data_IF_440547997874
#
_entry.id   IF_440547997874
#
_cell.length_a   1.000
_cell.length_b   1.000
_cell.length_c   1.000
_cell.angle_alpha   90.00
_cell.angle_beta   90.00
_cell.angle_gamma   90.00
#
_symmetry.space_group_name_H-M   'P 1'
#
loop_
_entity.id
_entity.type
_entity.pdbx_description
1 polymer ?
#
# COMPACT_ATOMS: atom_id res chain seq x y z
N UNK A 1 9.26 13.94 0.02
CA UNK A 1 7.89 13.29 -1.00
C UNK A 1 7.05 14.96 -0.91
N UNK A 2 6.14 13.79 -2.02
CA UNK A 2 5.08 15.14 -1.81
C UNK A 2 4.07 15.72 -1.41
N UNK A 3 4.17 14.55 -0.63
CA UNK A 3 2.68 14.32 0.46
C UNK A 3 3.41 14.12 1.98
N UNK A 4 3.04 15.05 3.10
CA UNK A 4 3.72 14.65 4.52
C UNK A 4 3.04 13.99 5.11
N UNK A 5 2.16 13.13 4.83
CA UNK A 5 1.54 11.81 5.15
C UNK A 5 2.16 10.49 5.09
N UNK A 6 1.90 9.62 5.30
CA UNK A 6 2.07 7.66 5.46
C UNK A 6 0.94 7.89 4.59
N UNK A 7 0.63 7.46 3.02
CA UNK A 7 -0.78 6.96 2.51
C UNK A 7 -1.23 5.40 2.99
N UNK A 8 -0.41 4.54 3.16
CA UNK A 8 -0.58 3.30 3.46
C UNK A 8 -1.45 3.61 4.61
N UNK A 9 -1.08 3.89 6.08
CA UNK A 9 -1.98 4.40 6.87
C UNK A 9 -3.42 4.98 7.49
N UNK A 10 -2.79 5.81 5.80
CA UNK A 10 -4.22 7.05 5.66
C UNK A 10 -5.61 5.82 5.07
N UNK A 11 -4.81 4.89 4.67
CA UNK A 11 -5.79 4.01 3.56
C UNK A 11 -6.18 3.11 4.28
N UNK A 12 -5.57 2.14 5.54
CA UNK A 12 -5.92 1.27 6.05
C UNK A 12 -7.15 2.10 7.35
N UNK A 13 -7.04 3.57 7.36
CA UNK A 13 -7.95 4.18 8.75
C UNK A 13 -9.42 4.02 7.48
N UNK A 14 -9.51 3.94 6.20
CA UNK A 14 -10.79 3.84 5.37
C UNK A 14 -11.72 2.77 6.52
N UNK A 15 -11.45 1.69 6.74
CA UNK A 15 -12.50 1.03 7.91
C UNK A 15 -12.43 0.75 9.12
N UNK A 16 -13.58 0.59 9.97
CA UNK A 16 -12.77 0.20 11.09
C UNK A 16 -11.40 -0.19 11.96
N UNK A 17 -10.89 -0.72 12.96
CA UNK A 17 -9.85 -0.99 13.52
C UNK A 17 -8.43 -1.01 12.58
N UNK A 18 -8.70 -0.43 10.87
CA UNK A 18 -7.57 -0.43 9.98
C UNK A 18 -5.80 0.28 10.59
N UNK A 19 -6.20 0.93 11.37
CA UNK A 19 -5.43 1.96 11.98
C UNK A 19 -3.99 0.71 13.00
N UNK A 20 -5.20 0.33 13.79
CA UNK A 20 -4.85 -0.49 14.60
C UNK A 20 -4.08 -2.23 13.59
N UNK A 21 -4.75 -2.38 13.09
CA UNK A 21 -3.74 -3.22 12.26
C UNK A 21 -3.06 -3.25 11.66
N UNK A 22 -2.66 -1.77 10.77
CA UNK A 22 -1.61 -1.53 10.45
C UNK A 22 -0.50 -0.99 11.08
N UNK A 23 -0.21 -0.78 12.00
CA UNK A 23 0.52 -0.46 13.70
C UNK A 23 0.99 -2.06 13.50
N UNK A 24 0.60 -3.75 13.36
CA UNK A 24 0.81 -5.06 13.48
C UNK A 24 1.53 -5.70 11.80
N UNK A 25 1.10 -4.76 11.28
CA UNK A 25 1.21 -5.33 9.80
C UNK A 25 2.87 -4.11 9.52
N UNK A 26 2.70 -3.08 9.87
CA UNK A 26 3.68 -2.18 9.88
C UNK A 26 5.24 -2.61 10.66
N UNK A 27 4.75 -3.26 11.53
CA UNK A 27 6.05 -3.68 12.49
C UNK A 27 6.06 -5.36 11.93
N UNK A 28 5.71 -5.68 11.06
CA UNK A 28 5.74 -7.03 10.01
C UNK A 28 6.87 -6.61 8.89
N UNK A 29 6.85 -5.30 8.15
CA UNK A 29 7.03 -4.61 7.29
C UNK A 29 8.61 -4.50 7.85
N UNK A 30 8.90 -3.97 9.04
CA UNK A 30 10.28 -3.55 9.54
C UNK A 30 10.78 -4.77 9.82
N UNK A 31 10.32 -5.66 10.27
CA UNK A 31 10.69 -7.16 10.69
C UNK A 31 11.35 -7.54 9.25
N UNK A 32 10.83 -7.83 8.43
CA UNK A 32 10.92 -8.44 6.91
C UNK A 32 12.33 -7.57 6.32
N UNK A 33 12.12 -6.02 6.47
CA UNK A 33 13.52 -5.69 6.43
C UNK A 33 14.87 -5.21 6.98
N UNK A 34 14.58 -5.64 7.58
CA UNK A 34 15.53 -6.04 8.57
C UNK A 34 15.78 -6.94 9.12
N UNK A 35 15.79 -8.31 8.32
CA UNK A 35 15.84 -9.32 8.27
C UNK A 35 16.89 -9.87 6.79
N UNK A 36 16.36 -8.63 5.72
CA UNK A 36 17.12 -8.95 4.51
C UNK A 36 16.35 -10.36 3.72
N UNK A 37 14.92 -9.92 3.84
CA UNK A 37 14.18 -11.12 3.27
C UNK A 37 14.25 -11.27 1.83
N UNK A 38 14.57 -12.67 1.27
CA UNK A 38 14.57 -12.69 -0.09
C UNK A 38 13.33 -12.12 -0.61
N UNK A 39 13.35 -11.17 -1.67
CA UNK A 39 12.13 -11.09 -2.32
C UNK A 39 11.25 -9.73 -2.18
N UNK A 40 11.59 -9.46 -0.78
CA UNK A 40 11.08 -8.29 -0.44
C UNK A 40 11.79 -7.26 -0.90
N UNK A 41 11.00 -5.83 -0.77
CA UNK A 41 11.66 -4.51 -1.10
C UNK A 41 10.70 -3.51 -0.13
N UNK A 42 11.33 -2.24 0.66
CA UNK A 42 11.08 -1.60 1.02
C UNK A 42 9.75 -0.61 0.58
N UNK A 43 8.49 -0.69 0.97
CA UNK A 43 7.52 -0.47 -0.19
C UNK A 43 6.63 -1.72 -0.32
N UNK A 44 6.88 -2.28 -0.23
CA UNK A 44 6.17 -3.75 -0.29
C UNK A 44 4.98 -4.06 0.82
N UNK A 45 4.52 -3.29 1.37
CA UNK A 45 3.85 -2.68 2.96
C UNK A 45 2.30 -2.75 1.88
N UNK A 46 2.32 -2.18 0.23
CA UNK A 46 0.93 -2.05 -0.04
C UNK A 46 0.53 -3.31 -0.47
N UNK A 47 1.60 -4.29 -0.75
CA UNK A 47 1.15 -5.92 -0.82
C UNK A 47 0.30 -6.56 0.57
N UNK A 48 0.99 -6.12 1.24
CA UNK A 48 0.18 -6.78 2.66
C UNK A 48 -0.42 -6.11 3.12
N UNK A 49 -0.73 -5.08 3.13
CA UNK A 49 -2.51 -4.66 3.22
C UNK A 49 -3.70 -4.53 2.15
N UNK A 50 -3.68 -4.68 0.67
CA UNK A 50 -3.94 -5.21 -0.45
C UNK A 50 -5.19 -6.09 -0.17
N UNK A 51 -4.70 -7.33 0.81
CA UNK A 51 -5.81 -8.30 1.15
C UNK A 51 -7.18 -7.75 1.92
N UNK A 52 -6.52 -6.55 3.18
CA UNK A 52 -7.54 -6.23 4.26
C UNK A 52 -8.43 -4.78 3.27
N UNK A 53 -7.89 -4.14 2.40
CA UNK A 53 -8.47 -2.83 1.89
C UNK A 53 -9.83 -3.70 0.95
N UNK A 54 -9.36 -5.12 0.32
CA UNK A 54 -10.26 -5.60 -0.57
C UNK A 54 -11.37 -6.33 0.42
N UNK A 55 -11.14 -6.73 1.71
CA UNK A 55 -11.47 -7.35 2.72
C UNK A 55 -12.89 -6.59 3.10
N UNK A 56 -12.85 -5.05 3.40
CA UNK A 56 -13.58 -4.42 4.00
C UNK A 56 -13.88 -3.40 3.10
N UNK A 57 -14.07 -3.97 1.65
CA UNK A 57 -14.47 -3.08 0.73
C UNK A 57 -14.23 -1.72 0.34
N UNK A 58 -13.23 -1.33 0.48
CA UNK A 58 -12.13 -0.19 -0.15
C UNK A 58 -12.56 0.07 -1.42
N UNK A 59 -13.26 1.13 -1.83
CA UNK A 59 -13.18 1.24 -3.54
C UNK A 59 -11.79 2.02 -3.88
N UNK A 60 -12.01 2.13 -5.35
CA UNK A 60 -10.73 3.00 -5.70
C UNK A 60 -11.12 4.56 -6.31
N UNK A 61 -12.68 4.87 -6.07
CA UNK A 61 -13.05 5.93 -5.96
C UNK A 61 -12.76 6.60 -4.08
N UNK A 62 -12.15 5.96 -3.42
CA UNK A 62 -12.10 6.73 -1.74
C UNK A 62 -10.52 6.76 -1.71
N UNK A 63 -9.97 5.48 -2.73
CA UNK A 63 -8.35 6.36 -2.58
C UNK A 63 -7.96 7.23 -3.86
N UNK A 64 -9.08 7.80 -4.23
CA UNK A 64 -8.56 8.47 -5.61
C UNK A 64 -8.90 9.78 -4.58
N UNK A 65 -9.90 10.13 -3.74
CA UNK A 65 -10.72 11.23 -2.81
C UNK A 65 -9.79 11.74 -1.72
N UNK A 66 -9.17 10.38 -1.46
CA UNK A 66 -8.23 10.52 -0.48
C UNK A 66 -6.84 11.45 -0.77
N UNK A 67 -6.47 11.11 -2.25
CA UNK A 67 -5.00 11.75 -2.77
C UNK A 67 -5.92 13.06 -3.26
N UNK A 68 -6.89 13.44 -3.60
CA UNK A 68 -7.36 14.62 -4.23
C UNK A 68 -7.66 15.50 -2.68
N UNK A 69 -7.56 15.16 -1.38
CA UNK A 69 -7.75 16.37 -0.50
C UNK A 69 -6.43 16.27 0.23
N UNK A 70 -5.66 14.81 0.37
CA UNK A 70 -4.61 15.36 0.94
C UNK A 70 -3.49 16.16 0.45
N UNK A 71 -2.72 16.79 1.53
CA UNK A 71 -2.15 18.10 1.60
C UNK A 71 -0.67 18.01 0.64
N UNK A 72 -0.55 18.55 0.41
CA UNK A 72 0.71 18.81 -0.09
C UNK A 72 2.23 19.61 0.46
N UNK A 73 3.20 18.81 0.23
CA UNK A 73 4.62 19.34 1.05
C UNK A 73 4.66 20.43 1.02
N UNK A 74 4.84 21.67 1.43
CA UNK A 74 5.15 22.94 1.45
C UNK A 74 6.23 23.28 -0.06
N UNK A 75 5.60 24.35 -1.04
CA UNK A 75 6.63 24.49 -1.71
C UNK A 75 6.76 23.44 -2.73
N UNK A 76 6.07 22.11 -2.61
CA UNK A 76 6.11 21.45 -3.85
C UNK A 76 5.55 21.82 -4.77
N UNK A 77 4.60 22.97 -5.09
CA UNK A 77 3.64 23.13 -6.24
C UNK A 77 4.53 23.97 -7.26
N UNK A 78 5.23 25.12 -6.14
CA UNK A 78 5.91 26.01 -6.63
C UNK A 78 7.35 25.41 -7.14
N UNK A 79 7.91 24.52 -7.07
CA UNK A 79 9.30 23.93 -7.43
C UNK A 79 8.91 23.20 -8.67
N UNK A 80 7.84 22.60 -8.17
CA UNK A 80 7.31 21.69 -10.10
C UNK A 80 6.87 23.08 -11.29
N UNK A 81 6.26 24.20 -10.55
CA UNK A 81 6.09 25.02 -11.78
C UNK A 81 7.19 25.48 -12.10
N UNK A 82 8.04 25.99 -10.99
CA UNK A 82 9.57 26.06 -11.30
C UNK A 82 10.36 26.01 -12.78
N UNK A 83 10.48 24.10 -11.83
CA UNK A 83 11.52 23.29 -13.01
C UNK A 83 10.26 23.50 -14.60
N UNK A 84 9.01 23.63 -14.52
CA UNK A 84 8.38 23.36 -15.48
C UNK A 84 8.63 24.50 -16.55
N UNK A 85 8.57 25.58 -15.93
CA UNK A 85 9.09 26.98 -16.80
C UNK A 85 10.30 27.28 -17.50
N UNK A 86 11.44 26.28 -16.50
CA UNK A 86 12.47 26.25 -17.39
C UNK A 86 12.65 25.13 -18.37
N UNK A 87 11.78 24.49 -18.72
CA UNK A 87 11.79 23.60 -19.78
C UNK A 87 12.17 22.22 -19.37
N UNK A 88 11.97 21.48 -17.87
CA UNK A 88 12.68 20.65 -17.41
C UNK A 88 10.78 19.58 -17.29
N UNK A 89 11.75 18.28 -17.76
CA UNK A 89 10.61 17.39 -18.18
C UNK A 89 10.87 16.83 -15.95
N UNK A 90 9.48 16.63 -15.52
CA UNK A 90 9.30 16.33 -14.49
C UNK A 90 8.52 15.07 -14.63
N UNK A 91 9.57 13.57 -13.76
CA UNK A 91 8.83 12.61 -13.69
C UNK A 91 8.65 12.26 -11.70
N UNK A 92 7.80 11.20 -12.06
CA UNK A 92 7.34 10.59 -10.86
C UNK A 92 7.18 9.26 -10.29
N UNK A 93 8.42 8.76 -9.62
CA UNK A 93 8.35 7.70 -9.07
C UNK A 93 7.83 7.49 -7.87
N UNK A 94 6.78 6.51 -7.47
CA UNK A 94 5.73 6.34 -6.32
C UNK A 94 5.85 5.02 -5.86
N UNK A 95 5.64 4.71 -4.66
CA UNK A 95 5.47 3.55 -4.09
C UNK A 95 3.83 3.64 -4.02
N UNK A 96 2.91 4.19 -3.90
CA UNK A 96 1.77 4.28 -3.70
C UNK A 96 0.86 4.15 -4.43
N UNK A 97 -0.08 3.52 -4.56
CA UNK A 97 -1.13 2.98 -5.68
C UNK A 97 -1.31 3.88 -6.32
N UNK A 98 -2.04 3.74 -7.81
CA UNK A 98 -2.25 4.49 -9.19
C UNK A 98 -3.23 5.59 -8.79
N UNK A 99 -4.10 5.45 -8.07
CA UNK A 99 -5.32 6.27 -7.54
C UNK A 99 -4.78 7.09 -7.07
N UNK A 100 -4.40 6.84 -5.79
CA UNK A 100 -3.70 8.37 -5.13
C UNK A 100 -2.23 8.56 -5.88
N UNK A 101 -1.54 8.31 -6.28
CA UNK A 101 -0.37 8.89 -7.28
C UNK A 101 -1.18 9.78 -7.56
N UNK A 102 -1.78 9.23 -8.84
CA UNK A 102 -2.18 9.79 -10.34
C UNK A 102 -2.77 11.25 -9.47
N UNK A 103 -3.35 11.27 -8.53
CA UNK A 103 -4.37 12.22 -7.99
C UNK A 103 -3.72 13.55 -7.16
N UNK A 104 -2.03 13.39 -6.67
CA UNK A 104 -1.16 13.99 -6.24
C UNK A 104 -0.67 14.42 -7.88
N UNK A 105 -0.30 13.98 -8.27
CA UNK A 105 0.65 14.20 -9.78
C UNK A 105 -0.21 15.10 -10.55
N UNK A 106 -1.46 14.56 -10.91
CA UNK A 106 -2.64 15.89 -11.65
C UNK A 106 -2.39 17.02 -10.98
N UNK A 107 -2.28 17.14 -9.66
CA UNK A 107 -2.60 18.33 -8.89
C UNK A 107 -0.74 19.38 -8.74
N UNK A 108 -0.30 18.92 -9.60
CA UNK A 108 1.21 19.18 -9.57
C UNK A 108 1.42 19.58 -10.95
N UNK A 109 0.21 18.90 -12.22
CA UNK A 109 0.25 19.50 -13.66
C UNK A 109 1.36 18.09 -14.38
N UNK A 110 1.71 17.14 -13.40
CA UNK A 110 2.43 16.40 -14.04
C UNK A 110 1.91 15.25 -14.74
N UNK A 111 2.15 15.08 -15.63
CA UNK A 111 1.03 13.73 -17.09
C UNK A 111 1.37 12.52 -16.13
N UNK A 112 0.09 11.76 -16.40
CA UNK A 112 0.00 10.16 -16.58
C UNK A 112 0.96 9.41 -16.86
N UNK A 113 1.82 9.92 -17.77
CA UNK A 113 2.85 9.12 -18.79
C UNK A 113 4.49 9.24 -17.84
N UNK A 114 4.13 10.60 -16.88
CA UNK A 114 5.09 10.45 -16.26
C UNK A 114 5.43 9.97 -14.70
N UNK A 115 4.63 9.15 -14.69
CA UNK A 115 4.39 8.78 -13.28
C UNK A 115 4.63 7.25 -13.26
N UNK A 116 5.84 6.21 -12.46
CA UNK A 116 5.28 5.41 -12.28
C UNK A 116 4.87 4.83 -11.00
N UNK A 117 4.10 4.29 -10.97
CA UNK A 117 3.52 3.98 -9.21
C UNK A 117 2.57 2.46 -9.33
N UNK A 118 2.50 1.89 -8.13
CA UNK A 118 1.76 0.95 -8.06
C UNK A 118 0.54 0.59 -8.66
N UNK A 119 0.20 -0.56 -9.96
CA UNK A 119 -1.07 -0.63 -10.61
C UNK A 119 -2.17 -1.46 -8.75
N UNK A 120 -2.82 -1.17 -8.53
CA UNK A 120 -4.05 -1.84 -8.18
C UNK A 120 -5.49 -1.59 -8.68
N UNK A 121 -5.83 -2.74 -9.19
CA UNK A 121 -7.41 -2.61 -9.50
C UNK A 121 -8.41 -3.39 -8.31
N UNK A 122 -8.60 -2.81 -7.50
CA UNK A 122 -9.27 -2.92 -6.12
C UNK A 122 -10.45 -3.22 -6.22
N UNK A 123 -10.92 -2.62 -7.09
CA UNK A 123 -12.75 -2.97 -7.75
C UNK A 123 -12.82 -4.41 -8.42
N UNK A 124 -11.77 -4.15 -8.77
CA UNK A 124 -11.91 -5.92 -9.30
C UNK A 124 -11.91 -6.86 -8.76
N UNK A 125 -10.65 -6.54 -7.50
CA UNK A 125 -10.11 -7.24 -6.89
C UNK A 125 -11.35 -7.62 -5.63
N UNK A 126 -12.10 -6.89 -5.18
CA UNK A 126 -13.39 -7.25 -4.20
C UNK A 126 -14.48 -7.88 -4.94
N UNK A 127 -14.57 -7.70 -6.21
CA UNK A 127 -15.35 -8.95 -7.00
C UNK A 127 -15.16 -10.29 -7.32
N UNK A 128 -13.88 -10.58 -7.06
CA UNK A 128 -13.10 -12.09 -7.06
C UNK A 128 -12.86 -12.42 -5.62
N UNK A 129 -13.36 -12.07 -4.68
CA UNK A 129 -13.01 -12.81 -3.12
C UNK A 129 -14.42 -13.42 -2.97
N UNK A 130 -13.91 -14.91 -2.71
CA UNK A 130 -14.54 -16.20 -2.78
C UNK A 130 -15.36 -16.03 -1.26
N UNK A 131 -15.90 -16.88 -0.77
CA UNK A 131 -16.10 -16.79 0.22
C UNK A 131 -15.10 -17.66 1.73
N UNK A 132 -14.32 -18.16 1.02
CA UNK A 132 -13.37 -19.16 1.69
C UNK A 132 -12.33 -18.04 2.17
N UNK A 133 -11.85 -16.36 1.08
CA UNK A 133 -11.07 -15.89 1.10
C UNK A 133 -11.41 -14.93 2.46
N UNK A 134 -13.13 -14.39 2.60
CA UNK A 134 -13.40 -14.11 3.59
C UNK A 134 -13.43 -14.77 5.09
N UNK A 135 -13.55 -15.88 4.93
CA UNK A 135 -13.61 -16.22 6.22
C UNK A 135 -12.04 -16.29 6.59
N UNK A 136 -11.02 -16.73 5.60
CA UNK A 136 -9.65 -16.57 5.58
C UNK A 136 -8.91 -15.04 6.50
N UNK A 137 -9.32 -14.11 6.35
CA UNK A 137 -9.44 -12.91 6.55
C UNK A 137 -10.21 -12.43 7.40
N UNK A 138 -11.07 -12.51 8.02
CA UNK A 138 -12.20 -12.38 8.92
C UNK A 138 -10.85 -13.38 10.15
N UNK A 139 -10.55 -14.49 10.11
CA UNK A 139 -9.44 -15.21 11.03
C UNK A 139 -8.20 -14.48 11.40
N UNK A 140 -7.53 -14.17 9.88
CA UNK A 140 -6.48 -13.40 9.71
C UNK A 140 -6.45 -12.14 10.65
N UNK A 141 -7.40 -11.32 10.58
CA UNK A 141 -7.67 -10.13 11.44
C UNK A 141 -7.98 -10.09 13.00
N UNK A 142 -8.48 -11.25 13.32
CA UNK A 142 -8.72 -11.48 14.35
C UNK A 142 -7.25 -11.97 14.83
N UNK A 143 -6.30 -12.88 14.26
CA UNK A 143 -5.24 -13.44 15.00
C UNK A 143 -4.50 -12.10 15.02
N UNK A 144 -4.34 -11.16 14.24
CA UNK A 144 -3.29 -9.87 14.04
C UNK A 144 -4.30 -8.91 14.85
N UNK A 145 -5.10 -8.72 15.12
CA UNK A 145 -5.06 -7.78 16.06
C UNK A 145 -4.95 -8.23 17.63
N UNK A 146 -4.99 -9.44 17.88
CA UNK A 146 -4.60 -9.81 19.07
C UNK A 146 -3.20 -9.83 19.40
N UNK A 147 -2.00 -9.58 18.47
CA UNK A 147 -0.90 -8.94 18.87
C UNK A 147 -0.70 -7.57 19.48
N UNK A 148 0.24 -7.38 19.90
CA UNK A 148 0.95 -6.33 20.17
C UNK A 148 2.40 -5.71 20.06
N UNK A 149 2.28 -4.97 18.73
CA UNK A 149 3.25 -4.20 18.26
C UNK A 149 4.25 -4.24 19.71
N UNK A 150 5.58 -4.02 19.23
CA UNK A 150 6.85 -3.59 20.30
C UNK A 150 6.86 -4.31 21.40
N UNK A 151 5.91 -4.91 21.60
CA UNK A 151 5.80 -6.45 22.77
C UNK A 151 6.52 -7.86 22.13
N UNK A 152 5.71 -8.43 21.24
CA UNK A 152 6.17 -9.20 20.79
C UNK A 152 6.21 -9.63 19.22
N UNK A 153 7.97 -9.11 19.01
CA UNK A 153 8.12 -9.18 17.52
C UNK A 153 8.03 -11.11 17.24
N UNK A 154 8.35 -11.63 17.86
CA UNK A 154 8.78 -13.33 17.32
C UNK A 154 7.19 -13.58 17.05
N UNK A 155 6.57 -13.55 17.40
CA UNK A 155 4.66 -13.48 17.81
C UNK A 155 4.57 -13.08 16.67
N UNK A 156 4.66 -11.69 16.19
CA UNK A 156 4.07 -11.07 14.93
C UNK A 156 4.59 -11.61 14.06
N UNK A 157 5.99 -11.94 13.96
CA UNK A 157 6.28 -12.84 12.69
C UNK A 157 6.22 -14.28 12.60
N UNK A 158 5.86 -14.76 13.44
CA UNK A 158 5.33 -16.73 13.39
C UNK A 158 3.84 -16.09 12.81
N UNK A 159 3.51 -15.66 13.01
CA UNK A 159 1.66 -15.17 12.61
C UNK A 159 1.61 -15.03 11.56
N UNK A 160 2.22 -13.85 11.23
CA UNK A 160 2.14 -13.45 10.29
C UNK A 160 2.93 -14.02 8.33
N UNK A 161 3.99 -15.11 8.99
CA UNK A 161 4.64 -15.64 8.34
C UNK A 161 3.77 -16.50 7.42
N UNK A 162 3.19 -17.11 8.68
CA UNK A 162 1.94 -18.04 8.45
C UNK A 162 0.81 -18.11 7.53
N UNK A 163 0.34 -16.26 7.61
CA UNK A 163 -0.72 -15.52 6.70
C UNK A 163 0.00 -15.59 5.61
N UNK A 164 0.76 -14.39 5.50
CA UNK A 164 2.00 -14.32 4.13
C UNK A 164 2.17 -15.15 3.35
N UNK A 165 2.64 -15.57 3.73
CA UNK A 165 3.77 -17.15 2.98
C UNK A 165 3.11 -18.74 2.60
N UNK A 166 2.12 -18.86 4.00
CA UNK A 166 1.42 -19.87 3.56
C UNK A 166 0.04 -20.32 3.54
N UNK A 167 -0.65 -19.72 4.15
CA UNK A 167 -2.00 -19.43 4.19
C UNK A 167 -2.19 -19.01 3.31
N UNK A 168 -2.32 -17.63 2.62
CA UNK A 168 -2.63 -16.61 1.85
C UNK A 168 -2.67 -16.98 0.06
N UNK A 169 -0.86 -17.11 -0.24
CA UNK A 169 -0.67 -18.09 -1.53
C UNK A 169 -1.81 -19.03 -2.11
N UNK A 170 -2.31 -20.07 -1.04
CA UNK A 170 -3.20 -21.08 -1.67
C UNK A 170 -4.43 -20.72 -1.79
N UNK A 171 -4.64 -19.44 -1.70
CA UNK A 171 -6.11 -18.91 -2.10
C UNK A 171 -6.42 -18.33 -3.35
N UNK A 172 -7.45 -17.61 -3.62
CA UNK A 172 -7.64 -16.90 -5.43
C UNK A 172 -6.75 -15.91 -5.20
N UNK A 173 -7.35 -15.11 -4.01
CA UNK A 173 -7.21 -13.89 -3.88
C UNK A 173 -5.42 -13.78 -3.54
N UNK A 174 -5.00 -15.09 -2.76
CA UNK A 174 -3.03 -14.34 -2.58
C UNK A 174 -2.83 -14.79 -4.18
N UNK A 175 -2.92 -15.29 -5.03
CA UNK A 175 -2.42 -15.14 -6.57
C UNK A 175 -2.50 -13.69 -7.38
N UNK A 176 -3.83 -13.46 -6.79
CA UNK A 176 -4.10 -11.96 -7.52
C UNK A 176 -3.15 -11.00 -6.80
N UNK A 177 -3.13 -11.38 -5.84
CA UNK A 177 -2.11 -10.35 -5.11
C UNK A 177 -1.02 -10.35 -5.13
N UNK A 178 0.02 -11.53 -5.39
CA UNK A 178 0.75 -12.20 -5.81
C UNK A 178 1.66 -11.32 -7.15
N UNK A 179 0.38 -10.67 -8.04
CA UNK A 179 0.66 -10.43 -9.20
C UNK A 179 0.49 -8.79 -8.74
N UNK A 180 0.34 -8.43 -7.60
CA UNK A 180 0.88 -6.52 -7.47
C UNK A 180 2.28 -6.67 -6.70
N UNK A 181 2.74 -5.57 -7.99
CA UNK A 181 4.31 -5.23 -7.37
C UNK A 181 4.21 -3.86 -7.01
N UNK A 182 4.39 -3.84 -5.98
CA UNK A 182 4.55 -2.25 -5.41
C UNK A 182 5.89 -1.61 -6.33
N UNK A 183 6.16 -1.01 -6.65
CA UNK A 183 6.59 0.65 -7.10
C UNK A 183 8.01 0.96 -5.89
N UNK A 184 8.69 -0.41 -5.51
CA UNK A 184 9.72 0.29 -4.09
C UNK A 184 11.10 -0.45 -4.47
N UNK A 185 12.17 0.18 -3.67
CA UNK A 185 13.14 -0.95 -3.32
C UNK A 185 14.06 -0.23 -4.41
N UNK A 186 14.51 -1.67 -4.76
CA UNK A 186 15.19 -1.60 -6.09
C UNK A 186 14.39 -1.57 -7.97
N UNK A 187 13.16 -1.87 -7.86
CA UNK A 187 12.21 -1.84 -8.16
C UNK A 187 11.66 -0.34 -9.50
N UNK A 188 12.53 0.69 -8.55
CA UNK A 188 12.46 1.88 -8.30
C UNK A 188 13.03 2.77 -9.73
N UNK A 189 14.27 1.83 -10.43
CA UNK A 189 14.89 2.40 -11.80
C UNK A 189 14.59 0.93 -12.72
N UNK A 190 13.90 -0.34 -12.50
CA UNK A 190 13.50 -1.03 -13.06
C UNK A 190 12.14 -0.74 -14.14
#
# INVERSE_FOLDING_TARGET
>A
PLTPQDNAYELMKLFPCGGRLFEVISRYDDLLTLEGRQDYEPGDTLALIAPFLAYHGVREEQITAMGQKAGLTSGALELISRLKSRGWGIFCISTSYEQYAFSITQRLGIPHENVGCTSFPLDQICQLLSHDDFLLLEQAEEEFMALTPQVNDAGIKQILDKFYWQRLPRTSLGRIISEIKPVGGKRKVE
#
